data_IF_894324339391
#
_entry.id   IF_894324339391
#
_cell.length_a   1.000
_cell.length_b   1.000
_cell.length_c   1.000
_cell.angle_alpha   90.00
_cell.angle_beta   90.00
_cell.angle_gamma   90.00
#
_symmetry.space_group_name_H-M   'P 1'
#
loop_
_entity.id
_entity.type
_entity.pdbx_description
1 polymer ?
#
# COMPACT_ATOMS: atom_id res chain seq x y z
N UNK A 1 -3.93 15.99 21.22
CA UNK A 1 -3.12 14.65 21.31
C UNK A 1 -2.18 15.16 20.60
N UNK A 2 -0.49 15.38 20.60
CA UNK A 2 0.31 15.54 19.62
C UNK A 2 0.26 13.97 18.73
N UNK A 3 0.03 14.35 17.79
CA UNK A 3 1.23 12.60 17.33
C UNK A 3 2.17 13.18 16.34
N UNK A 4 3.54 12.55 16.67
CA UNK A 4 4.57 12.58 15.51
C UNK A 4 4.94 11.79 15.30
N UNK A 5 5.45 11.72 13.86
CA UNK A 5 6.07 10.72 13.20
C UNK A 5 7.34 10.80 12.48
N UNK A 6 8.26 10.23 11.82
CA UNK A 6 9.21 10.29 10.79
C UNK A 6 8.22 10.61 9.39
N UNK A 7 7.31 9.50 9.12
CA UNK A 7 6.97 9.63 8.04
C UNK A 7 5.00 9.56 7.92
N UNK A 8 3.85 10.40 7.41
CA UNK A 8 3.11 10.04 7.25
C UNK A 8 2.77 9.88 5.68
N UNK A 9 1.62 8.61 5.55
CA UNK A 9 1.07 8.07 4.12
C UNK A 9 -0.33 8.11 3.80
N UNK A 10 -0.69 9.31 3.25
CA UNK A 10 -2.25 9.41 3.38
C UNK A 10 -2.66 8.37 2.28
N UNK A 11 -4.09 7.74 2.42
CA UNK A 11 -4.38 6.63 1.74
C UNK A 11 -3.93 5.10 1.41
N UNK A 12 -5.06 4.33 2.32
CA UNK A 12 -4.78 2.99 2.16
C UNK A 12 -4.59 2.22 0.66
N UNK A 13 -4.86 2.57 -0.39
CA UNK A 13 -4.17 2.03 -1.60
C UNK A 13 -3.55 1.38 -1.65
N UNK A 14 -3.08 0.89 -2.92
CA UNK A 14 -1.71 -0.41 -3.05
C UNK A 14 -0.50 0.28 -2.80
N UNK A 15 -0.80 1.61 -3.25
CA UNK A 15 0.74 1.90 -3.34
C UNK A 15 1.02 2.54 -2.05
N UNK A 16 -0.07 3.02 -1.42
CA UNK A 16 -0.09 3.59 0.17
C UNK A 16 0.50 2.51 1.47
N UNK A 17 -0.10 1.33 0.94
CA UNK A 17 0.15 0.00 1.86
C UNK A 17 1.90 -0.21 1.07
N UNK A 18 2.19 -0.49 0.51
CA UNK A 18 3.22 -0.48 -0.41
C UNK A 18 4.52 0.87 0.44
N UNK A 19 4.42 1.70 0.26
CA UNK A 19 5.05 2.95 1.39
C UNK A 19 5.04 3.20 2.40
N UNK A 20 3.63 2.50 3.27
CA UNK A 20 4.29 2.47 4.56
C UNK A 20 4.95 1.35 5.49
N UNK A 21 4.46 -0.12 4.58
CA UNK A 21 5.46 -0.79 5.21
C UNK A 21 6.56 -1.08 4.72
N UNK A 22 7.35 -0.06 3.58
CA UNK A 22 8.64 0.06 3.05
C UNK A 22 9.16 0.87 4.48
N UNK A 23 8.33 1.97 4.39
CA UNK A 23 8.82 3.11 5.64
C UNK A 23 9.18 2.36 6.70
N UNK A 24 7.91 1.78 7.44
CA UNK A 24 8.43 1.38 8.43
C UNK A 24 9.12 0.16 8.61
N UNK A 25 9.55 -0.42 7.56
CA UNK A 25 10.59 -1.71 7.22
C UNK A 25 11.67 -1.43 8.09
N UNK A 26 11.97 0.23 7.06
CA UNK A 26 13.47 0.96 6.99
C UNK A 26 13.71 1.77 8.51
N UNK A 27 12.52 0.97 9.26
CA UNK A 27 12.37 1.53 10.67
C UNK A 27 12.35 3.32 11.42
N UNK A 28 11.55 3.94 10.24
CA UNK A 28 10.75 4.97 10.18
C UNK A 28 9.78 4.83 11.02
N UNK A 29 9.41 5.43 12.24
CA UNK A 29 7.90 5.92 12.84
C UNK A 29 6.82 6.32 12.13
N UNK A 30 5.97 5.29 11.34
CA UNK A 30 5.46 5.37 9.91
C UNK A 30 3.96 5.51 10.74
N UNK A 31 2.81 6.54 10.25
CA UNK A 31 1.05 6.34 10.13
C UNK A 31 0.76 6.37 8.99
N UNK A 32 -0.32 5.41 8.54
CA UNK A 32 -1.11 5.58 7.22
C UNK A 32 -2.05 6.06 7.61
N UNK A 33 -2.68 7.02 7.10
CA UNK A 33 -4.61 7.76 7.24
C UNK A 33 -5.17 6.87 6.50
N UNK A 34 -6.47 6.84 6.56
CA UNK A 34 -7.36 6.44 5.40
C UNK A 34 -8.45 6.37 6.00
N UNK A 35 -9.13 6.86 4.71
CA UNK A 35 -10.87 6.83 5.07
C UNK A 35 -11.51 5.91 5.52
N UNK A 36 -10.80 4.20 5.21
CA UNK A 36 -11.62 2.87 5.34
C UNK A 36 -10.95 2.01 5.31
N UNK A 37 -10.89 1.71 6.62
CA UNK A 37 -9.72 0.54 6.62
C UNK A 37 -10.17 -0.44 6.54
N UNK A 38 -11.44 -0.84 6.07
CA UNK A 38 -12.36 -1.96 4.89
C UNK A 38 -12.00 -1.96 3.96
N UNK A 39 -11.19 -1.51 3.58
CA UNK A 39 -10.98 -0.78 2.06
C UNK A 39 -9.31 -0.44 1.88
N UNK A 40 -8.81 -1.23 2.94
CA UNK A 40 -7.26 -0.94 2.65
C UNK A 40 -7.14 -2.28 1.57
N UNK A 41 -6.21 -1.54 0.69
CA UNK A 41 -5.61 -2.23 -0.78
C UNK A 41 -6.73 -2.85 -1.39
N UNK A 42 -7.96 -2.65 -1.61
CA UNK A 42 -9.18 -2.87 -2.42
C UNK A 42 -8.60 -3.09 -3.90
N UNK A 43 -8.99 -3.48 -4.63
CA UNK A 43 -9.39 -4.17 -6.24
C UNK A 43 -10.87 -3.68 -6.81
N UNK A 44 -10.66 -2.08 -6.69
CA UNK A 44 -11.73 -1.78 -7.47
C UNK A 44 -12.13 -2.06 -8.79
N UNK A 45 -11.13 -2.77 -9.47
CA UNK A 45 -11.42 -3.36 -10.99
C UNK A 45 -11.55 -4.67 -10.91
N UNK A 46 -10.72 -5.29 -11.88
CA UNK A 46 -10.46 -6.77 -11.54
C UNK A 46 -10.17 -7.50 -10.50
N UNK A 47 -9.76 -8.43 -9.62
CA UNK A 47 -9.14 -8.65 -8.56
C UNK A 47 -7.95 -9.41 -9.32
N UNK A 48 -6.92 -9.04 -9.68
CA UNK A 48 -5.70 -9.71 -10.78
C UNK A 48 -4.70 -8.24 -10.17
N UNK A 49 -3.75 -8.99 -9.92
CA UNK A 49 -2.55 -7.98 -10.09
C UNK A 49 -1.14 -8.89 -11.52
N UNK A 50 -0.63 -7.98 -11.81
CA UNK A 50 0.01 -8.14 -12.75
C UNK A 50 -0.63 -8.03 -13.79
N UNK A 51 -0.14 -8.58 -15.10
CA UNK A 51 -0.22 -8.28 -16.83
C UNK A 51 0.95 -7.53 -16.84
N UNK A 52 0.18 -7.46 -18.41
CA UNK A 52 1.65 -6.32 -19.34
C UNK A 52 2.06 -5.18 -18.74
N UNK A 53 3.34 -5.55 -18.44
CA UNK A 53 4.26 -4.62 -17.62
C UNK A 53 3.74 -4.68 -16.37
N UNK A 54 2.70 -4.62 -16.04
CA UNK A 54 2.91 -4.43 -14.14
C UNK A 54 2.97 -5.58 -13.96
N UNK A 55 3.15 -6.97 -14.42
CA UNK A 55 3.75 -8.18 -13.73
C UNK A 55 5.07 -8.29 -13.41
N UNK A 56 5.58 -7.37 -14.51
CA UNK A 56 7.01 -6.87 -13.94
C UNK A 56 7.90 -6.12 -12.90
N UNK A 57 6.67 -4.52 -12.50
CA UNK A 57 7.10 -3.87 -11.73
C UNK A 57 6.60 -4.60 -10.26
N UNK A 58 5.58 -5.59 -10.25
CA UNK A 58 5.37 -7.04 -8.77
C UNK A 58 6.61 -7.43 -7.99
N UNK A 59 6.94 -7.77 -9.51
CA UNK A 59 8.35 -8.44 -9.07
C UNK A 59 9.49 -7.52 -8.38
N UNK A 60 9.88 -5.91 -9.12
CA UNK A 60 10.79 -5.04 -8.57
C UNK A 60 10.50 -4.52 -7.43
N UNK A 61 9.04 -4.69 -7.12
CA UNK A 61 8.45 -4.09 -6.29
C UNK A 61 9.06 -5.32 -4.34
N UNK A 62 8.25 -6.64 -5.10
CA UNK A 62 9.06 -7.61 -4.44
C UNK A 62 10.42 -8.07 -3.80
N UNK A 63 11.62 -7.79 -4.94
CA UNK A 63 13.27 -7.63 -4.82
C UNK A 63 13.38 -6.96 -4.08
N UNK A 64 12.77 -5.39 -3.65
CA UNK A 64 12.90 -4.43 -3.01
C UNK A 64 12.15 -4.69 -1.95
N UNK A 65 12.06 -5.33 -1.34
CA UNK A 65 10.95 -6.23 -0.13
C UNK A 65 9.71 -6.06 0.12
N UNK A 66 8.96 -5.35 -1.26
CA UNK A 66 7.68 -4.81 -1.02
C UNK A 66 6.45 -6.16 -0.29
N UNK A 67 5.06 -6.35 -0.45
CA UNK A 67 4.53 -6.71 0.06
C UNK A 67 3.54 -7.34 -1.20
N UNK A 68 3.59 -6.54 -2.12
CA UNK A 68 2.13 -6.92 -3.17
C UNK A 68 2.36 -8.43 -3.50
N UNK A 69 3.46 -9.10 -4.10
CA UNK A 69 3.62 -10.63 -4.48
C UNK A 69 3.36 -11.20 -3.34
N UNK A 70 3.73 -11.02 -2.42
CA UNK A 70 3.98 -12.03 -1.41
C UNK A 70 1.84 -11.82 -0.94
N UNK A 71 1.01 -10.50 -0.74
CA UNK A 71 0.11 -10.79 -0.69
C UNK A 71 -1.09 -11.57 -1.97
N UNK A 72 -0.38 -10.98 -3.19
CA UNK A 72 -1.21 -11.72 -4.23
C UNK A 72 -0.76 -13.14 -4.37
N UNK A 73 0.26 -13.69 -3.75
CA UNK A 73 0.72 -15.45 -3.92
C UNK A 73 -0.36 -16.18 -2.73
N UNK A 74 -0.60 -15.67 -1.42
CA UNK A 74 -1.28 -15.91 -0.34
C UNK A 74 -2.78 -15.79 -0.86
N UNK A 75 -3.65 -15.22 -1.61
CA UNK A 75 -4.85 -15.00 -2.16
C UNK A 75 -5.25 -15.12 -3.29
N UNK A 76 -3.87 -15.53 -3.98
CA UNK A 76 -4.50 -16.13 -5.54
C UNK A 76 -5.24 -17.24 -5.95
N UNK A 77 -6.44 -16.81 -6.45
CA UNK A 77 -7.15 -18.32 -7.40
C UNK A 77 -7.01 -19.08 -8.51
N UNK A 78 -6.38 -18.17 -8.71
CA UNK A 78 -5.75 -18.42 -10.70
C UNK A 78 -4.23 -17.49 -11.06
N UNK A 79 -3.53 -18.45 -11.70
CA UNK A 79 -1.81 -18.05 -12.01
C UNK A 79 -2.47 -18.07 -13.98
N UNK A 80 -1.86 -16.96 -14.15
CA UNK A 80 -2.25 -17.20 -16.00
C UNK A 80 -0.46 -16.52 -16.50
N UNK A 81 0.43 -16.92 -17.41
CA UNK A 81 1.15 -16.57 -17.97
C UNK A 81 0.66 -15.78 -19.56
N UNK A 82 0.24 -14.65 -19.65
CA UNK A 82 -0.04 -13.90 -20.38
C UNK A 82 0.77 -13.64 -21.78
N UNK A 83 0.18 -14.02 -23.10
CA UNK A 83 1.44 -13.58 -24.11
C UNK A 83 2.41 -14.55 -24.41
N UNK A 84 2.16 -15.66 -24.39
CA UNK A 84 3.03 -17.01 -24.44
C UNK A 84 3.31 -17.27 -25.77
N UNK A 85 2.51 -16.87 -26.92
CA UNK A 85 2.89 -16.98 -28.20
C UNK A 85 3.49 -15.87 -28.76
N UNK A 86 4.23 -14.81 -28.41
CA UNK A 86 4.92 -13.63 -28.35
C UNK A 86 5.67 -13.51 -28.17
N UNK A 87 6.64 -14.47 -27.67
CA UNK A 87 8.12 -14.26 -27.45
C UNK A 87 7.94 -14.44 -25.52
N UNK A 88 9.41 -14.61 -25.20
CA UNK A 88 9.89 -14.59 -24.03
C UNK A 88 9.79 -13.23 -23.07
N UNK A 89 10.22 -12.12 -24.10
CA UNK A 89 10.05 -10.63 -23.81
C UNK A 89 9.04 -9.72 -23.57
N UNK A 90 8.14 -10.58 -23.67
CA UNK A 90 6.84 -10.14 -23.82
C UNK A 90 5.48 -10.94 -22.87
N UNK A 91 6.45 -12.45 -22.45
CA UNK A 91 5.47 -12.69 -20.73
C UNK A 91 5.54 -12.44 -19.75
N UNK A 92 3.81 -12.27 -19.32
CA UNK A 92 3.87 -11.49 -18.27
C UNK A 92 2.86 -12.35 -17.34
N UNK A 93 3.21 -12.44 -16.15
CA UNK A 93 2.55 -13.27 -15.01
C UNK A 93 1.30 -12.51 -14.45
N UNK A 94 0.11 -12.83 -14.41
CA UNK A 94 -0.57 -12.34 -13.97
C UNK A 94 -1.75 -13.71 -12.84
N UNK A 95 -2.13 -13.06 -11.90
CA UNK A 95 -2.70 -13.50 -11.17
C UNK A 95 -4.21 -12.58 -10.59
N UNK A 96 -5.33 -13.84 -10.66
CA UNK A 96 -6.15 -13.39 -10.24
C UNK A 96 -6.35 -13.75 -8.82
N UNK A 97 -7.03 -12.52 -7.60
CA UNK A 97 -7.22 -12.95 -6.21
C UNK A 97 -8.65 -12.83 -5.60
N UNK A 98 -8.73 -13.59 -4.82
CA UNK A 98 -10.01 -13.35 -3.90
C UNK A 98 -9.89 -12.00 -3.06
N UNK A 99 -11.10 -11.34 -3.96
CA UNK A 99 -11.27 -10.25 -3.49
C UNK A 99 -10.93 -9.57 -1.99
N UNK A 100 -12.06 -10.54 -1.13
CA UNK A 100 -12.17 -10.35 0.32
C UNK A 100 -10.84 -10.72 0.65
N UNK A 101 -10.02 -12.12 0.52
CA UNK A 101 -8.78 -11.96 1.13
C UNK A 101 -8.04 -11.44 0.80
N UNK A 102 -7.86 -11.06 0.01
CA UNK A 102 -6.74 -9.57 -0.29
C UNK A 102 -6.97 -8.61 0.14
N UNK A 103 -8.25 -7.74 0.89
CA UNK A 103 -7.81 -6.93 1.27
C UNK A 103 -7.94 -7.30 2.98
N UNK A 104 -8.15 -8.66 3.13
CA UNK A 104 -8.02 -9.08 4.36
C UNK A 104 -6.16 -9.34 5.05
N UNK A 105 -5.67 -9.74 3.75
CA UNK A 105 -4.40 -9.74 4.01
C UNK A 105 -3.41 -8.72 3.84
N UNK A 106 -3.97 -7.79 3.36
CA UNK A 106 -2.99 -6.57 3.19
C UNK A 106 -3.50 -5.83 4.37
N UNK A 107 -4.46 -6.00 5.22
CA UNK A 107 -5.20 -5.72 6.85
C UNK A 107 -3.45 -5.86 7.39
N UNK A 108 -4.05 -7.41 7.47
CA UNK A 108 -3.14 -8.30 8.45
C UNK A 108 -1.81 -7.84 8.49
N UNK A 109 -0.73 -7.53 6.94
CA UNK A 109 0.21 -6.92 6.62
C UNK A 109 0.53 -5.91 7.77
N UNK A 110 -0.59 -4.98 7.12
CA UNK A 110 0.08 -3.51 7.93
C UNK A 110 0.04 -3.55 9.79
N UNK A 111 -1.11 -4.63 10.19
CA UNK A 111 -1.44 -4.68 11.48
C UNK A 111 -0.29 -5.22 12.51
N UNK A 112 0.53 -6.25 11.43
CA UNK A 112 1.75 -6.56 12.08
C UNK A 112 3.15 -6.12 11.66
N UNK A 113 2.82 -4.75 11.10
CA UNK A 113 4.57 -4.43 10.73
C UNK A 113 4.67 -3.41 11.85
N UNK A 114 5.92 -3.75 12.14
CA UNK A 114 6.55 -3.21 13.56
C UNK A 114 6.45 -1.39 12.81
N UNK A 115 6.72 -0.63 13.68
CA UNK A 115 6.50 0.99 13.39
C UNK A 115 5.49 1.94 12.75
N UNK A 116 4.38 0.80 12.31
CA UNK A 116 3.36 1.06 11.79
C UNK A 116 2.25 1.55 12.22
N UNK A 117 1.30 2.56 12.43
CA UNK A 117 0.06 3.06 13.16
C UNK A 117 -0.68 2.91 11.52
N UNK A 118 -1.90 2.69 11.85
CA UNK A 118 -3.03 2.75 10.86
C UNK A 118 -3.94 3.47 11.38
N UNK A 119 -4.55 4.45 10.91
CA UNK A 119 -5.41 5.72 11.92
C UNK A 119 -6.50 6.05 10.41
N UNK A 120 -7.42 5.37 10.84
CA UNK A 120 -8.97 5.72 10.17
C UNK A 120 -9.34 7.27 10.27
N UNK A 121 -8.83 8.10 9.38
CA UNK A 121 -10.15 9.12 8.84
C UNK A 121 -9.59 9.79 7.73
N UNK A 122 -10.36 10.75 7.44
CA UNK A 122 -10.26 11.53 6.30
C UNK A 122 -8.89 12.71 6.02
N UNK A 123 -7.53 12.87 5.33
CA UNK A 123 -6.81 13.91 5.09
C UNK A 123 -7.70 15.21 4.85
N UNK A 124 -7.97 15.85 5.30
CA UNK A 124 -8.29 17.23 4.77
C UNK A 124 -7.30 18.22 4.40
N UNK A 125 -6.28 18.77 5.20
CA UNK A 125 -5.24 19.66 4.75
C UNK A 125 -3.74 19.11 4.93
N UNK A 126 -2.59 19.42 4.25
CA UNK A 126 -1.26 19.37 4.25
C UNK A 126 -0.77 20.54 5.04
N UNK A 127 -0.37 20.34 6.27
CA UNK A 127 0.14 21.41 7.02
C UNK A 127 1.53 22.02 6.72
N UNK A 128 1.85 23.08 5.87
CA UNK A 128 3.01 23.77 5.70
C UNK A 128 3.44 24.64 6.33
N UNK A 129 4.62 24.90 6.56
CA UNK A 129 5.30 25.96 7.43
C UNK A 129 6.43 26.13 6.94
N UNK A 130 6.75 27.95 6.23
CA UNK A 130 8.19 28.04 5.77
C UNK A 130 8.46 27.13 4.36
N UNK A 131 7.24 26.99 3.38
CA UNK A 131 7.46 26.23 2.48
C UNK A 131 7.73 24.58 2.79
N UNK A 132 7.70 24.14 3.70
CA UNK A 132 8.07 22.34 4.00
C UNK A 132 6.62 21.94 4.56
N UNK A 133 6.26 20.67 4.26
CA UNK A 133 5.07 19.90 4.37
C UNK A 133 5.81 19.44 5.83
N UNK A 134 4.93 19.65 7.47
CA UNK A 134 5.17 19.53 8.51
C UNK A 134 4.12 18.50 9.45
N UNK A 135 2.94 18.20 8.55
CA UNK A 135 1.82 17.82 9.05
C UNK A 135 0.54 17.12 8.50
N UNK A 136 -0.21 16.46 8.90
CA UNK A 136 -1.90 16.66 8.19
C UNK A 136 -2.48 16.89 9.08
N UNK A 137 -3.79 17.35 8.73
CA UNK A 137 -4.33 17.52 9.71
C UNK A 137 -6.08 16.78 9.15
N UNK A 138 -6.81 16.34 9.93
CA UNK A 138 -8.02 15.51 9.37
C UNK A 138 -9.15 16.37 9.80
N UNK A 139 -10.24 15.45 9.03
CA UNK A 139 -11.54 16.09 9.09
C UNK A 139 -12.41 16.66 10.41
N UNK A 140 -11.88 15.77 11.24
CA UNK A 140 -11.90 15.44 12.39
C UNK A 140 -11.27 16.72 13.62
N UNK A 141 -10.72 17.03 13.18
CA UNK A 141 -9.31 17.84 13.03
C UNK A 141 -8.27 17.43 14.22
N UNK A 142 -7.84 16.36 13.95
CA UNK A 142 -6.78 15.85 14.77
C UNK A 142 -5.56 16.26 13.71
N UNK A 143 -4.50 16.71 14.31
CA UNK A 143 -3.03 16.63 13.81
C UNK A 143 -2.29 16.00 13.91
N UNK A 144 -1.79 15.47 12.80
CA UNK A 144 -0.28 14.64 12.86
C UNK A 144 0.81 15.42 12.32
N UNK A 145 2.16 15.47 12.78
CA UNK A 145 3.66 15.85 12.54
C UNK A 145 4.20 15.27 12.01
N UNK A 146 5.07 15.09 10.64
CA UNK A 146 5.89 14.20 10.24
C UNK A 146 6.81 15.15 9.60
N UNK A 147 8.34 14.72 9.30
CA UNK A 147 8.80 15.06 8.48
C UNK A 147 8.97 14.64 6.94
N UNK A 148 8.23 13.71 6.52
CA UNK A 148 7.82 13.75 5.25
C UNK A 148 6.25 13.18 5.05
#
# INVERSE_FOLDING_TARGET
MNFFYDVIVIGGGHAGCEAATAAANMGAKTCLITMDMNKIGQMSCNPAVGGIAKGQIVREIDALGGQMGLVTDATAIQFRMLNRGKGPAVWSPRAQCDRGKFIWQWRTVLDNTPNLDVWQDQADEIVVKDGVATGVKTVWGVEFHARC
#
